data_IF_102566292509
#
_entry.id   IF_102566292509
#
_cell.length_a   1.000
_cell.length_b   1.000
_cell.length_c   1.000
_cell.angle_alpha   90.00
_cell.angle_beta   90.00
_cell.angle_gamma   90.00
#
_symmetry.space_group_name_H-M   'P 1'
#
loop_
_entity.id
_entity.type
_entity.pdbx_description
1 polymer ?
#
# COMPACT_ATOMS: atom_id res chain seq x y z
N UNK A 1 -22.99 9.36 -21.73
CA UNK A 1 -21.34 10.36 -22.12
C UNK A 1 -21.03 10.14 -23.26
N UNK A 2 -21.50 11.16 -24.05
CA UNK A 2 -21.52 10.87 -25.66
C UNK A 2 -19.83 10.44 -26.37
N UNK A 3 -19.51 10.06 -27.06
CA UNK A 3 -18.48 9.88 -27.63
C UNK A 3 -17.86 11.12 -27.97
N UNK A 4 -18.27 11.93 -28.31
CA UNK A 4 -17.89 13.82 -28.46
C UNK A 4 -17.47 14.07 -27.44
N UNK A 5 -17.74 13.50 -25.49
CA UNK A 5 -16.80 14.18 -24.58
C UNK A 5 -16.11 13.58 -24.35
N UNK A 6 -16.12 12.13 -24.51
CA UNK A 6 -14.71 11.51 -24.42
C UNK A 6 -13.27 11.99 -25.38
N UNK A 7 -13.81 12.51 -26.66
CA UNK A 7 -12.95 13.01 -27.44
C UNK A 7 -12.46 14.17 -27.15
N UNK A 8 -13.27 15.07 -26.82
CA UNK A 8 -13.06 16.70 -26.03
C UNK A 8 -12.28 16.20 -24.23
N UNK A 9 -12.17 15.25 -23.69
CA UNK A 9 -11.60 15.13 -22.67
C UNK A 9 -9.47 14.59 -22.83
N UNK A 10 -9.85 14.03 -24.04
CA UNK A 10 -9.18 13.24 -24.01
C UNK A 10 -7.86 14.19 -25.47
N UNK A 11 -9.01 15.89 -26.29
CA UNK A 11 -8.36 17.42 -26.43
C UNK A 11 -7.81 17.80 -25.24
N UNK A 12 -8.35 17.62 -24.36
CA UNK A 12 -7.87 18.81 -23.23
C UNK A 12 -6.53 18.72 -23.29
N UNK A 13 -5.91 20.03 -23.47
CA UNK A 13 -4.40 20.49 -23.23
C UNK A 13 -4.27 19.85 -21.89
N UNK A 14 -4.99 20.40 -20.68
CA UNK A 14 -4.66 20.32 -19.87
C UNK A 14 -4.24 18.26 -19.42
N UNK A 15 -4.90 17.88 -19.83
CA UNK A 15 -5.16 16.31 -19.37
C UNK A 15 -3.96 15.97 -20.22
N UNK A 16 -3.39 16.28 -21.54
CA UNK A 16 -2.24 15.68 -22.31
C UNK A 16 -1.41 16.41 -21.42
N UNK A 17 -1.08 17.64 -21.05
CA UNK A 17 -0.11 18.07 -20.25
C UNK A 17 0.22 16.81 -19.24
N UNK A 18 -0.53 16.69 -18.14
CA UNK A 18 -0.65 16.10 -17.02
C UNK A 18 0.23 14.58 -17.79
N UNK A 19 -0.89 14.18 -18.83
CA UNK A 19 -0.19 12.35 -19.00
C UNK A 19 1.35 12.46 -19.41
N UNK A 20 1.63 13.85 -20.19
CA UNK A 20 3.19 14.02 -20.45
C UNK A 20 3.96 14.23 -19.81
N UNK A 21 3.32 15.09 -18.76
CA UNK A 21 4.64 15.20 -17.36
C UNK A 21 4.77 14.67 -16.56
N UNK A 22 3.30 13.96 -16.00
CA UNK A 22 3.29 12.94 -14.98
C UNK A 22 4.12 11.58 -15.29
N UNK A 23 4.15 11.03 -16.82
CA UNK A 23 4.86 10.14 -17.11
C UNK A 23 6.55 10.49 -16.97
N UNK A 24 6.97 11.85 -17.70
CA UNK A 24 8.26 12.04 -17.66
C UNK A 24 8.67 12.39 -16.13
N UNK A 25 8.23 12.46 -15.11
CA UNK A 25 8.54 12.85 -13.47
C UNK A 25 8.49 11.82 -12.82
N UNK A 26 7.23 10.48 -13.20
CA UNK A 26 7.29 9.09 -12.94
C UNK A 26 9.04 8.29 -12.56
N UNK A 27 9.39 8.77 -13.99
CA UNK A 27 10.72 8.41 -14.37
C UNK A 27 12.10 9.13 -13.90
N UNK A 28 11.90 10.10 -13.31
CA UNK A 28 12.71 11.01 -12.58
C UNK A 28 12.59 10.55 -11.06
N UNK A 29 11.22 10.62 -10.78
CA UNK A 29 11.01 10.05 -9.38
C UNK A 29 11.55 8.61 -9.07
N UNK A 30 11.34 7.72 -10.01
CA UNK A 30 12.33 6.41 -9.69
C UNK A 30 13.38 6.15 -9.81
N UNK A 31 14.26 7.48 -11.09
CA UNK A 31 15.91 7.58 -10.49
C UNK A 31 16.41 7.92 -9.68
N UNK A 32 15.70 8.72 -8.84
CA UNK A 32 16.65 9.64 -7.44
C UNK A 32 16.69 8.46 -6.81
N UNK A 33 15.62 7.62 -6.32
CA UNK A 33 16.17 6.80 -4.97
C UNK A 33 17.39 5.93 -5.61
N UNK A 34 17.19 5.36 -7.01
CA UNK A 34 18.93 4.29 -7.16
C UNK A 34 19.98 5.50 -7.35
N UNK A 35 20.03 6.81 -7.59
CA UNK A 35 20.54 7.62 -6.95
C UNK A 35 21.17 7.95 -6.34
N UNK A 36 20.97 7.97 -4.92
CA UNK A 36 20.76 8.34 -3.73
C UNK A 36 21.01 7.01 -3.39
N UNK A 37 20.68 5.74 -3.90
CA UNK A 37 20.97 4.78 -3.23
C UNK A 37 22.57 3.99 -3.75
N UNK A 38 22.63 4.00 -5.06
CA UNK A 38 24.11 4.32 -5.50
C UNK A 38 25.34 4.90 -4.77
N UNK A 39 24.78 6.45 -4.52
CA UNK A 39 25.84 7.10 -4.06
C UNK A 39 25.68 6.43 -2.41
N UNK A 40 24.87 6.20 -1.66
CA UNK A 40 24.82 6.02 -0.37
C UNK A 40 26.05 5.01 -0.33
N UNK A 41 25.90 3.84 -1.28
CA UNK A 41 27.06 2.67 -1.33
C UNK A 41 28.20 3.05 -1.93
N UNK A 42 28.67 3.89 -2.44
CA UNK A 42 29.73 4.11 -3.13
C UNK A 42 30.60 5.37 -1.65
N UNK A 43 29.30 6.15 -0.89
CA UNK A 43 30.27 6.99 0.41
C UNK A 43 30.30 5.93 1.37
N UNK A 44 29.56 4.54 1.40
CA UNK A 44 30.06 3.70 2.42
C UNK A 44 31.64 3.04 1.64
N UNK A 45 31.36 2.72 0.78
CA UNK A 45 32.64 2.11 0.45
C UNK A 45 34.00 3.35 0.92
N UNK A 46 33.88 4.38 0.19
CA UNK A 46 34.85 5.08 0.34
C UNK A 46 35.40 5.65 1.73
N UNK A 47 34.75 5.71 2.37
CA UNK A 47 35.14 6.00 3.86
C UNK A 47 35.03 4.20 4.75
N UNK A 48 34.50 3.17 4.46
CA UNK A 48 34.73 1.98 4.95
C UNK A 48 36.44 1.60 4.76
N UNK A 49 36.20 1.08 3.09
CA UNK A 49 37.92 0.98 2.75
C UNK A 49 38.92 1.66 3.72
N UNK A 50 38.67 2.96 3.08
CA UNK A 50 40.26 3.92 3.77
C UNK A 50 40.53 3.84 5.62
N UNK A 51 39.12 3.21 6.09
CA UNK A 51 38.84 3.27 7.64
C UNK A 51 39.39 2.37 8.30
N UNK A 52 39.26 1.02 7.29
CA UNK A 52 39.74 -0.33 7.57
C UNK A 52 41.13 -0.04 7.57
N UNK A 53 41.82 0.14 6.46
CA UNK A 53 43.15 0.32 6.12
C UNK A 53 44.09 0.94 7.02
N UNK A 54 43.46 1.92 7.44
CA UNK A 54 44.06 3.18 8.53
C UNK A 54 43.84 2.18 9.63
N UNK A 55 42.68 1.60 10.42
CA UNK A 55 42.92 0.75 11.59
C UNK A 55 43.75 0.10 11.28
N UNK A 56 43.74 -0.91 10.44
CA UNK A 56 44.89 -2.06 10.12
C UNK A 56 46.53 -1.46 10.29
N UNK A 57 46.67 -0.49 9.76
CA UNK A 57 48.33 0.12 9.60
C UNK A 57 48.52 0.94 10.92
N UNK A 58 47.74 1.53 11.58
CA UNK A 58 47.63 2.22 12.51
C UNK A 58 47.53 1.79 14.02
N UNK A 59 46.31 1.14 14.53
CA UNK A 59 46.60 0.21 15.69
C UNK A 59 47.38 -0.66 15.93
N UNK A 60 48.23 -1.42 14.89
CA UNK A 60 48.44 -2.46 15.19
C UNK A 60 48.28 -3.83 16.47
N UNK A 61 46.86 -3.60 16.76
CA UNK A 61 46.56 -4.09 17.74
C UNK A 61 44.51 -4.22 17.62
N UNK A 62 44.47 -4.34 16.21
CA UNK A 62 42.57 -3.96 15.94
C UNK A 62 42.41 -5.10 16.89
N UNK A 63 41.83 -5.14 18.07
CA UNK A 63 41.12 -6.73 18.83
C UNK A 63 39.66 -6.72 17.83
N UNK A 64 39.97 -7.16 16.53
CA UNK A 64 38.95 -7.65 15.45
C UNK A 64 38.11 -8.41 16.02
N UNK A 65 38.70 -9.15 16.96
CA UNK A 65 37.81 -10.21 18.35
C UNK A 65 36.85 -9.06 18.66
N UNK A 66 37.26 -8.64 19.90
CA UNK A 66 35.54 -7.68 20.08
C UNK A 66 34.84 -7.21 19.06
N UNK A 67 34.91 -6.60 18.40
CA UNK A 67 33.87 -6.21 17.29
C UNK A 67 33.12 -7.05 16.73
N UNK A 68 34.07 -8.50 16.50
CA UNK A 68 33.43 -9.34 15.55
C UNK A 68 32.44 -10.20 16.86
N UNK A 69 32.83 -10.10 18.15
CA UNK A 69 32.48 -10.69 19.08
C UNK A 69 30.44 -9.98 19.58
N UNK A 70 30.70 -8.71 19.18
CA UNK A 70 29.76 -8.14 19.64
C UNK A 70 28.73 -8.11 18.20
N UNK A 71 29.56 -8.28 16.67
CA UNK A 71 28.56 -8.37 15.66
C UNK A 71 27.99 -9.69 15.76
N UNK A 72 28.38 -11.10 15.96
CA UNK A 72 27.94 -12.18 16.26
C UNK A 72 27.15 -12.29 17.47
N UNK A 73 26.67 -11.65 18.38
CA UNK A 73 25.92 -11.44 19.32
C UNK A 73 24.99 -10.75 19.15
N UNK A 74 24.98 -9.71 18.10
CA UNK A 74 23.61 -9.21 17.86
C UNK A 74 23.14 -9.19 16.63
N UNK A 75 24.23 -10.48 15.84
CA UNK A 75 23.15 -10.90 14.43
C UNK A 75 22.66 -12.42 15.25
N UNK A 76 23.03 -13.07 16.06
CA UNK A 76 22.69 -14.12 16.68
C UNK A 76 21.81 -13.50 17.17
N UNK A 77 21.27 -12.66 18.13
CA UNK A 77 19.96 -12.25 18.71
C UNK A 77 18.96 -11.72 17.59
N UNK A 78 19.74 -11.25 16.61
CA UNK A 78 18.72 -10.80 15.80
C UNK A 78 18.23 -12.22 15.01
N UNK A 79 18.63 -13.15 14.55
CA UNK A 79 18.28 -14.17 13.94
C UNK A 79 17.50 -15.34 14.50
N UNK A 80 18.19 -15.95 16.29
CA UNK A 80 17.48 -16.91 16.95
C UNK A 80 16.49 -16.15 17.40
N UNK A 81 16.28 -14.88 17.72
CA UNK A 81 15.10 -14.72 18.89
C UNK A 81 14.43 -13.72 18.61
N UNK A 82 14.78 -12.94 18.13
CA UNK A 82 13.89 -11.15 17.46
C UNK A 82 12.95 -11.68 16.17
N UNK A 83 13.52 -11.75 15.31
CA UNK A 83 12.87 -12.95 14.30
C UNK A 83 12.08 -13.78 13.84
N UNK A 84 12.40 -14.64 14.60
CA UNK A 84 11.14 -15.14 15.53
C UNK A 84 10.24 -15.13 15.53
N UNK A 85 10.27 -13.92 16.86
CA UNK A 85 9.58 -13.48 17.74
C UNK A 85 8.18 -12.37 16.66
N UNK A 86 9.25 -11.83 16.01
CA UNK A 86 8.54 -10.67 14.71
C UNK A 86 7.58 -11.24 14.28
N UNK A 87 7.81 -12.79 13.41
CA UNK A 87 7.39 -13.79 12.47
C UNK A 87 5.85 -14.06 13.48
N UNK A 88 5.92 -14.52 14.73
CA UNK A 88 5.31 -15.24 15.32
C UNK A 88 4.17 -14.27 16.12
N UNK A 89 4.20 -12.72 16.30
CA UNK A 89 3.68 -11.25 16.24
C UNK A 89 2.64 -11.08 14.77
N UNK A 90 3.44 -11.50 13.70
CA UNK A 90 2.74 -11.05 12.62
C UNK A 90 1.98 -12.24 12.10
N UNK A 91 2.02 -13.49 12.94
CA UNK A 91 0.91 -14.95 12.05
C UNK A 91 -0.56 -14.23 11.88
N UNK A 92 -0.82 -13.55 12.32
CA UNK A 92 -2.27 -13.39 12.39
C UNK A 92 -3.00 -12.23 11.22
N UNK A 93 -2.05 -11.51 10.89
CA UNK A 93 -1.63 -10.71 10.14
C UNK A 93 -1.74 -10.87 8.87
N UNK A 94 -2.41 -10.65 8.02
CA UNK A 94 -2.25 -10.70 6.69
C UNK A 94 -0.78 -9.84 6.13
N UNK A 95 0.06 -10.38 4.87
CA UNK A 95 1.05 -10.13 4.88
C UNK A 95 1.16 -9.05 3.80
N UNK A 96 -0.20 -8.10 3.58
CA UNK A 96 -0.11 -6.59 2.93
C UNK A 96 1.14 -6.63 2.09
N UNK A 97 2.35 -6.24 3.01
CA UNK A 97 3.31 -5.44 2.43
C UNK A 97 4.40 -6.44 2.23
N UNK A 98 4.33 -7.81 1.84
CA UNK A 98 5.06 -9.02 2.06
C UNK A 98 6.59 -8.77 3.29
N UNK A 99 6.33 -7.96 3.86
CA UNK A 99 7.56 -7.37 5.45
C UNK A 99 7.34 -9.14 6.08
N UNK A 100 6.42 -9.74 6.37
CA UNK A 100 6.34 -10.86 6.80
C UNK A 100 7.70 -12.29 6.27
N UNK A 101 7.34 -11.85 4.66
CA UNK A 101 7.60 -12.87 3.91
C UNK A 101 9.27 -12.93 3.24
N UNK A 102 9.53 -11.08 3.78
CA UNK A 102 10.97 -10.55 3.48
C UNK A 102 11.64 -10.99 4.91
N UNK A 103 11.01 -11.24 6.15
CA UNK A 103 11.56 -11.67 7.45
C UNK A 103 11.81 -12.53 7.59
N UNK A 104 11.20 -13.74 6.72
CA UNK A 104 11.41 -15.17 6.70
C UNK A 104 12.27 -15.56 5.39
N UNK A 105 12.73 -15.19 4.29
CA UNK A 105 13.60 -15.10 3.58
C UNK A 105 15.27 -14.49 4.38
N UNK A 106 15.16 -13.25 5.07
CA UNK A 106 16.08 -13.15 5.36
C UNK A 106 16.51 -14.44 6.53
N UNK A 107 15.76 -14.29 7.93
CA UNK A 107 16.24 -15.89 8.32
C UNK A 107 16.43 -16.66 7.66
N UNK A 108 15.58 -17.32 6.80
CA UNK A 108 16.27 -18.78 6.13
C UNK A 108 17.93 -18.35 5.47
N UNK A 109 17.68 -17.32 4.78
CA UNK A 109 19.27 -17.73 3.85
C UNK A 109 19.95 -16.69 5.42
N UNK A 110 19.60 -16.15 6.16
CA UNK A 110 20.61 -15.39 7.42
C UNK A 110 21.13 -16.36 8.08
N UNK A 111 20.25 -17.32 8.48
CA UNK A 111 20.41 -18.46 9.24
C UNK A 111 22.13 -19.52 9.37
N UNK A 112 21.78 -20.06 7.61
CA UNK A 112 23.17 -20.80 7.15
C UNK A 112 24.43 -19.60 7.31
N UNK A 113 24.27 -18.57 6.72
CA UNK A 113 25.25 -17.51 6.48
C UNK A 113 25.85 -17.26 8.43
N UNK A 114 25.15 -17.09 9.24
CA UNK A 114 25.65 -16.87 10.27
C UNK A 114 26.31 -17.89 11.09
N UNK A 115 25.80 -19.27 10.76
CA UNK A 115 26.57 -20.68 11.25
C UNK A 115 27.57 -20.83 10.86
N UNK A 116 27.94 -19.87 9.43
CA UNK A 116 29.34 -20.14 8.63
C UNK A 116 29.96 -18.98 9.28
N UNK A 117 29.83 -17.74 9.48
CA UNK A 117 30.18 -16.67 10.08
C UNK A 117 30.77 -17.16 11.36
N UNK A 118 29.77 -17.58 12.43
CA UNK A 118 30.45 -18.56 14.09
C UNK A 118 31.85 -19.80 13.50
N UNK A 119 31.31 -20.64 12.64
CA UNK A 119 32.42 -21.65 12.56
C UNK A 119 33.68 -21.11 12.00
N UNK A 120 33.44 -20.17 11.41
CA UNK A 120 34.84 -19.62 10.90
C UNK A 120 35.87 -18.87 11.98
N UNK A 121 34.68 -17.93 12.93
CA UNK A 121 34.98 -17.22 14.00
C UNK A 121 36.04 -17.83 14.84
N UNK A 122 35.04 -19.60 15.73
CA UNK A 122 35.28 -19.89 16.41
C UNK A 122 36.52 -20.99 16.09
N UNK A 123 36.62 -21.49 14.68
CA UNK A 123 37.23 -22.79 14.49
C UNK A 123 38.38 -22.26 13.65
N UNK A 124 38.48 -21.39 12.67
CA UNK A 124 39.50 -20.59 11.99
C UNK A 124 40.35 -19.83 11.83
N UNK A 125 39.51 -18.96 12.69
CA UNK A 125 40.17 -18.04 13.00
C UNK A 125 41.37 -18.10 13.97
N UNK A 126 41.38 -18.74 15.48
CA UNK A 126 42.64 -18.39 15.76
C UNK A 126 43.88 -19.92 15.49
N UNK A 127 43.65 -20.67 14.62
CA UNK A 127 44.30 -21.42 14.16
C UNK A 127 45.26 -21.47 12.96
N UNK A 128 44.47 -20.45 12.54
CA UNK A 128 45.49 -19.61 10.86
C UNK A 128 46.47 -18.34 11.09
N UNK A 129 47.49 -18.35 11.27
CA UNK A 129 48.44 -17.84 11.73
C UNK A 129 48.92 -17.08 10.54
N UNK A 130 48.87 -17.85 9.16
CA UNK A 130 49.15 -18.09 8.14
C UNK A 130 48.61 -16.78 7.33
N UNK A 131 48.56 -15.80 7.01
CA UNK A 131 48.06 -14.65 6.17
C UNK A 131 48.04 -14.95 4.56
N UNK A 132 49.09 -15.96 3.96
CA UNK A 132 49.51 -16.30 2.66
C UNK A 132 48.62 -17.22 2.21
N UNK A 133 47.73 -17.53 3.04
CA UNK A 133 46.61 -18.61 2.38
C UNK A 133 45.38 -17.91 1.97
N UNK A 134 44.96 -17.89 0.43
CA UNK A 134 43.56 -17.03 -0.23
C UNK A 134 42.53 -17.49 0.55
N UNK A 135 42.40 -18.88 0.46
CA UNK A 135 41.14 -19.01 1.57
C UNK A 135 40.51 -18.05 2.82
N UNK A 136 42.02 -17.69 3.54
CA UNK A 136 41.78 -17.05 4.84
C UNK A 136 41.37 -15.78 4.03
N UNK A 137 41.73 -15.29 3.41
CA UNK A 137 41.86 -14.06 3.44
C UNK A 137 40.19 -13.18 2.59
N UNK A 138 39.80 -14.09 2.01
CA UNK A 138 38.59 -14.08 1.06
C UNK A 138 37.47 -14.76 2.41
N UNK A 139 37.08 -15.75 3.01
CA UNK A 139 36.29 -16.17 4.13
C UNK A 139 36.62 -15.81 5.57
N UNK A 140 37.82 -14.63 5.56
CA UNK A 140 37.55 -13.97 6.66
C UNK A 140 35.56 -13.68 7.40
N UNK A 141 36.27 -13.70 8.83
CA UNK A 141 34.57 -13.75 9.35
C UNK A 141 33.93 -12.16 9.26
N UNK A 142 34.27 -11.15 8.90
CA UNK A 142 34.03 -9.97 7.99
C UNK A 142 33.36 -10.47 7.25
N UNK A 143 33.37 -10.72 5.98
CA UNK A 143 33.15 -11.11 4.86
C UNK A 143 31.44 -12.50 4.99
N UNK A 144 31.59 -12.79 5.73
CA UNK A 144 30.65 -13.23 5.89
C UNK A 144 29.43 -12.49 6.35
N UNK A 145 29.29 -11.68 6.76
CA UNK A 145 28.37 -10.76 7.34
C UNK A 145 28.36 -9.83 6.23
N UNK A 146 29.31 -9.18 4.86
CA UNK A 146 29.19 -8.81 3.89
C UNK A 146 28.23 -9.53 2.98
N UNK A 147 28.61 -10.92 2.76
CA UNK A 147 27.62 -11.22 1.64
C UNK A 147 26.27 -11.71 2.45
N UNK A 148 25.87 -11.86 3.74
CA UNK A 148 24.76 -11.93 4.36
C UNK A 148 24.13 -10.34 4.11
N UNK A 149 24.60 -9.11 4.46
CA UNK A 149 23.85 -7.88 4.02
C UNK A 149 23.43 -7.55 2.83
N UNK A 150 24.51 -8.09 1.66
CA UNK A 150 24.75 -8.11 0.39
C UNK A 150 22.90 -9.05 -0.12
N UNK A 151 23.06 -9.83 0.33
CA UNK A 151 22.02 -10.80 -0.25
C UNK A 151 20.36 -10.49 0.23
N UNK A 152 20.76 -9.70 2.02
CA UNK A 152 19.83 -8.99 2.18
C UNK A 152 19.18 -7.98 1.17
N UNK A 153 19.75 -6.72 1.27
CA UNK A 153 19.41 -5.98 0.09
C UNK A 153 19.30 -6.45 -1.20
N UNK A 154 19.67 -7.28 -1.61
CA UNK A 154 18.97 -8.15 -3.13
C UNK A 154 17.62 -8.43 -3.30
N UNK A 155 17.53 -8.88 -1.85
CA UNK A 155 16.16 -9.61 -1.49
C UNK A 155 14.73 -8.40 -1.29
N UNK A 156 15.40 -7.85 -0.17
CA UNK A 156 14.69 -7.00 -0.14
C UNK A 156 14.23 -5.44 -0.69
N UNK A 157 15.73 -4.95 -1.33
CA UNK A 157 15.61 -3.84 -2.48
C UNK A 157 15.49 -3.89 -3.82
N UNK A 158 16.74 -4.84 -4.20
CA UNK A 158 16.61 -5.04 -5.76
C UNK A 158 15.34 -5.47 -6.14
N UNK A 159 15.01 -6.41 -5.56
CA UNK A 159 14.07 -7.89 -6.34
C UNK A 159 12.58 -6.91 -6.43
N UNK A 160 11.98 -6.00 -5.07
CA UNK A 160 11.15 -5.62 -4.96
C UNK A 160 10.91 -4.21 -6.01
N UNK A 161 12.18 -3.95 -6.22
CA UNK A 161 12.22 -2.24 -7.27
C UNK A 161 12.25 -2.85 -8.32
N UNK A 162 13.11 -4.13 -8.92
CA UNK A 162 12.49 -4.98 -10.27
C UNK A 162 11.45 -5.17 -10.44
N UNK A 163 10.55 -5.51 -9.57
CA UNK A 163 9.29 -5.64 -9.66
C UNK A 163 8.17 -4.54 -9.70
N UNK A 164 8.43 -3.51 -9.05
CA UNK A 164 8.09 -2.16 -9.22
C UNK A 164 8.22 -1.73 -10.66
N UNK A 165 9.10 -2.19 -11.41
CA UNK A 165 9.35 -1.32 -12.59
C UNK A 165 8.81 -2.19 -13.79
N UNK A 166 7.48 -2.27 -13.98
CA UNK A 166 6.33 -2.78 -14.97
C UNK A 166 7.03 -1.51 -15.85
N UNK A 167 7.19 -1.65 -17.12
CA UNK A 167 7.34 -0.34 -18.08
C UNK A 167 8.68 -0.65 -18.56
N UNK A 168 9.42 -1.49 -19.78
CA UNK A 168 9.61 -1.81 -21.17
C UNK A 168 10.50 -2.98 -21.04
N UNK A 169 11.24 -4.12 -20.43
CA UNK A 169 11.55 -4.64 -21.04
C UNK A 169 10.67 -5.84 -21.09
N UNK A 170 10.70 -6.49 -22.62
CA UNK A 170 9.71 -7.94 -23.10
C UNK A 170 10.55 -9.40 -22.21
N UNK A 171 11.81 -9.26 -22.20
CA UNK A 171 12.15 -10.74 -21.63
C UNK A 171 11.86 -10.95 -19.94
N UNK A 172 11.57 -9.68 -19.58
CA UNK A 172 11.63 -10.17 -18.02
C UNK A 172 9.75 -10.31 -17.34
N UNK A 173 8.74 -9.97 -18.43
CA UNK A 173 7.37 -9.69 -18.29
C UNK A 173 7.50 -11.87 -18.25
N UNK A 174 8.16 -12.53 -19.25
CA UNK A 174 8.42 -13.64 -19.27
C UNK A 174 8.54 -14.43 -17.48
N UNK A 175 9.37 -14.47 -16.71
CA UNK A 175 9.66 -14.64 -15.70
C UNK A 175 8.66 -14.31 -14.54
N UNK A 176 8.38 -13.09 -14.80
CA UNK A 176 7.45 -12.07 -13.71
C UNK A 176 5.86 -12.89 -13.85
N UNK A 177 5.58 -12.77 -14.88
CA UNK A 177 4.10 -14.01 -15.12
C UNK A 177 4.50 -15.42 -14.58
N UNK A 178 4.90 -15.87 -15.27
CA UNK A 178 5.06 -17.52 -14.48
C UNK A 178 5.45 -17.68 -13.09
N UNK A 179 6.15 -16.63 -12.57
CA UNK A 179 6.07 -16.50 -11.25
C UNK A 179 4.52 -16.19 -10.60
N UNK A 180 4.30 -15.36 -10.95
CA UNK A 180 2.67 -14.59 -10.43
C UNK A 180 1.81 -15.49 -10.71
N UNK A 181 1.64 -16.88 -11.57
CA UNK A 181 1.13 -17.97 -11.70
C UNK A 181 1.55 -18.92 -10.79
N UNK A 182 2.61 -19.10 -10.39
CA UNK A 182 2.92 -20.24 -9.54
C UNK A 182 2.66 -19.58 -8.47
N UNK A 183 2.48 -18.49 -8.07
CA UNK A 183 2.31 -17.96 -6.57
C UNK A 183 0.23 -18.43 -6.29
N UNK A 184 0.21 -18.27 -7.49
CA UNK A 184 -1.46 -18.42 -7.43
C UNK A 184 -1.97 -19.46 -7.58
N UNK A 185 -1.58 -20.49 -8.06
CA UNK A 185 -1.60 -22.01 -8.45
C UNK A 185 -1.18 -22.67 -6.52
N UNK A 186 0.39 -21.74 -5.77
CA UNK A 186 0.74 -22.80 -4.74
C UNK A 186 -0.30 -21.92 -3.81
N UNK A 187 -0.94 -20.91 -3.72
CA UNK A 187 -1.37 -20.16 -2.50
C UNK A 187 -3.02 -20.92 -2.25
N UNK A 188 -3.02 -22.10 -3.35
CA UNK A 188 -4.91 -22.08 -2.72
C UNK A 188 -5.14 -23.33 -2.46
N UNK A 189 -3.95 -23.84 -1.21
CA UNK A 189 -4.12 -25.03 -0.55
C UNK A 189 -4.21 -24.65 1.13
N UNK A 190 -4.56 -23.79 1.61
CA UNK A 190 -5.09 -23.30 3.15
C UNK A 190 -6.46 -22.69 2.84
N UNK A 191 -7.07 -24.18 2.69
CA UNK A 191 -8.67 -23.98 3.77
C UNK A 191 -9.82 -22.85 3.25
N UNK A 192 -9.75 -22.67 2.17
CA UNK A 192 -10.85 -21.15 1.62
C UNK A 192 -11.64 -22.44 1.22
N UNK A 193 -12.74 -22.56 1.81
CA UNK A 193 -13.99 -23.46 1.37
C UNK A 193 -14.76 -23.09 -0.09
N UNK A 194 -13.61 -23.55 -0.81
CA UNK A 194 -13.96 -23.59 -2.46
C UNK A 194 -15.38 -23.97 -2.65
N UNK A 195 -15.89 -24.96 -2.10
CA UNK A 195 -17.10 -25.33 -2.02
C UNK A 195 -18.34 -24.30 -2.03
N UNK A 196 -17.97 -22.79 -1.97
CA UNK A 196 -18.86 -21.35 -2.21
C UNK A 196 -18.43 -21.00 -3.62
N UNK A 197 -17.44 -21.36 -3.94
CA UNK A 197 -16.63 -20.77 -4.93
C UNK A 197 -16.92 -21.79 -6.24
N UNK A 198 -17.39 -22.43 -6.69
CA UNK A 198 -18.12 -23.31 -7.70
C UNK A 198 -18.89 -22.04 -8.59
N UNK A 199 -18.69 -22.42 -9.58
CA UNK A 199 -19.02 -21.35 -10.65
C UNK A 199 -20.55 -21.55 -10.29
N UNK A 200 -21.14 -20.50 -9.65
CA UNK A 200 -22.64 -20.20 -9.65
C UNK A 200 -22.98 -19.84 -10.89
N UNK A 201 -24.13 -21.26 -11.57
CA UNK A 201 -24.29 -20.73 -13.04
C UNK A 201 -24.85 -19.75 -12.96
N UNK A 202 -24.02 -18.55 -14.08
CA UNK A 202 -24.25 -17.22 -14.32
C UNK A 202 -26.19 -17.27 -15.20
N UNK A 203 -26.88 -17.10 -13.79
CA UNK A 203 -28.50 -16.66 -13.75
C UNK A 203 -28.19 -15.59 -13.85
N UNK A 204 -28.22 -14.84 -14.78
CA UNK A 204 -28.43 -13.94 -15.89
C UNK A 204 -27.44 -12.93 -16.56
N UNK A 205 -27.39 -13.06 -17.37
CA UNK A 205 -26.73 -11.56 -18.92
C UNK A 205 -25.58 -11.06 -18.21
N UNK A 206 -24.30 -11.26 -17.78
CA UNK A 206 -23.49 -10.22 -17.36
C UNK A 206 -22.61 -9.86 -18.78
N UNK A 207 -23.24 -8.74 -19.53
CA UNK A 207 -22.24 -8.39 -20.67
C UNK A 207 -20.79 -8.42 -20.20
N UNK A 208 -20.09 -8.89 -20.89
CA UNK A 208 -18.65 -8.91 -21.04
C UNK A 208 -18.16 -7.23 -20.08
N UNK A 209 -16.97 -7.63 -19.12
CA UNK A 209 -16.61 -5.98 -18.67
C UNK A 209 -15.47 -5.34 -19.66
N UNK A 210 -15.98 -4.53 -20.13
CA UNK A 210 -15.39 -3.66 -20.79
C UNK A 210 -14.28 -2.28 -20.33
N UNK A 211 -13.35 -1.81 -21.00
CA UNK A 211 -12.51 -0.55 -20.39
C UNK A 211 -13.33 0.46 -20.80
N UNK A 212 -14.81 0.51 -20.23
CA UNK A 212 -15.17 1.89 -20.48
C UNK A 212 -16.13 2.32 -19.56
N UNK A 213 -15.99 3.60 -19.44
CA UNK A 213 -16.90 4.58 -17.93
C UNK A 213 -18.54 3.80 -17.70
N UNK A 214 -18.87 3.31 -18.90
CA UNK A 214 -20.27 2.62 -18.33
C UNK A 214 -20.70 1.45 -17.69
N UNK A 215 -19.12 0.66 -18.12
CA UNK A 215 -18.95 -0.42 -17.37
C UNK A 215 -18.67 -0.57 -16.33
N UNK A 216 -17.63 0.39 -15.85
CA UNK A 216 -17.39 0.83 -14.49
C UNK A 216 -18.68 1.31 -13.41
N UNK A 217 -19.71 2.15 -14.45
CA UNK A 217 -20.60 2.44 -13.48
C UNK A 217 -21.56 1.54 -13.04
N UNK A 218 -21.51 0.53 -13.72
CA UNK A 218 -22.69 -0.73 -13.65
C UNK A 218 -22.01 -1.66 -12.67
N UNK A 219 -20.58 -2.06 -12.68
CA UNK A 219 -19.37 -2.53 -11.98
C UNK A 219 -19.51 -1.66 -10.42
N UNK A 220 -20.05 -0.96 -10.32
CA UNK A 220 -20.05 0.04 -9.42
C UNK A 220 -21.40 0.19 -8.57
N UNK A 221 -22.43 -0.55 -9.44
CA UNK A 221 -23.67 -0.90 -9.19
C UNK A 221 -24.37 -2.51 -8.35
N UNK A 222 -22.97 -2.78 -8.92
CA UNK A 222 -23.25 -4.48 -8.08
C UNK A 222 -22.42 -4.84 -7.12
N UNK A 223 -22.99 -4.79 -6.37
CA UNK A 223 -22.63 -5.12 -4.85
C UNK A 223 -21.22 -6.20 -5.26
N UNK A 224 -21.08 -7.50 -5.85
CA UNK A 224 -20.65 -8.15 -5.60
C UNK A 224 -18.69 -7.90 -6.49
N UNK A 225 -19.53 -7.00 -7.90
CA UNK A 225 -18.06 -6.25 -8.75
C UNK A 225 -17.58 -5.48 -7.61
N UNK A 226 -18.49 -4.34 -7.06
CA UNK A 226 -18.35 -3.40 -6.24
C UNK A 226 -17.21 -4.39 -5.00
N UNK A 227 -17.45 -5.27 -3.99
CA UNK A 227 -16.03 -5.88 -3.20
C UNK A 227 -15.63 -6.45 -3.85
N UNK A 228 -14.88 -6.98 -4.99
CA UNK A 228 -13.80 -7.07 -5.87
C UNK A 228 -13.09 -5.95 -6.05
N UNK A 229 -14.07 -4.49 -6.35
CA UNK A 229 -13.05 -3.28 -6.66
C UNK A 229 -12.34 -2.82 -5.17
N UNK A 230 -13.15 -3.11 -4.57
CA UNK A 230 -12.80 -2.63 -3.15
C UNK A 230 -11.33 -3.84 -2.92
N UNK A 231 -11.27 -5.00 -2.66
CA UNK A 231 -10.18 -5.98 -2.71
C UNK A 231 -9.24 -5.17 -3.19
N UNK A 232 -9.43 -4.93 -4.51
CA UNK A 232 -8.45 -4.48 -5.74
C UNK A 232 -8.18 -3.32 -4.59
N UNK A 233 -8.54 -2.23 -4.52
CA UNK A 233 -8.31 -0.94 -3.90
C UNK A 233 -7.25 -0.95 -2.86
N UNK A 234 -7.92 -1.65 -2.23
CA UNK A 234 -6.84 -2.09 -0.79
C UNK A 234 -5.77 -2.23 -1.06
N UNK A 235 -5.77 -3.25 -1.42
CA UNK A 235 -4.01 -3.37 -2.40
C UNK A 235 -3.56 -2.46 -2.22
N UNK A 236 -4.11 -1.77 -3.34
CA UNK A 236 -3.64 -0.29 -4.28
C UNK A 236 -2.90 0.71 -2.90
N UNK A 237 -3.76 0.41 -1.72
CA UNK A 237 -3.80 1.74 -0.90
C UNK A 237 -4.44 2.94 -1.53
N UNK A 238 -5.84 2.52 -2.70
CA UNK A 238 -6.65 3.57 -2.78
C UNK A 238 -8.16 3.59 -2.51
N UNK A 239 -8.44 3.31 -1.83
CA UNK A 239 -9.40 2.47 -0.93
C UNK A 239 -10.59 3.51 -0.42
N UNK A 240 -10.06 4.78 -0.50
CA UNK A 240 -10.64 5.79 0.26
C UNK A 240 -11.81 6.23 -0.98
N UNK A 241 -10.67 5.79 -2.37
CA UNK A 241 -11.88 5.79 -3.83
C UNK A 241 -13.05 5.41 -3.72
N UNK A 242 -13.37 4.13 -3.32
CA UNK A 242 -14.36 3.24 -3.68
C UNK A 242 -15.46 3.44 -2.39
N UNK A 243 -15.00 3.72 -1.03
CA UNK A 243 -15.65 4.43 -0.23
C UNK A 243 -16.16 5.65 -0.47
N UNK A 244 -15.53 6.50 -0.76
CA UNK A 244 -16.19 7.65 -1.02
C UNK A 244 -17.40 7.22 -2.15
N UNK A 245 -17.42 6.76 -3.29
CA UNK A 245 -18.53 6.57 -4.01
C UNK A 245 -19.65 5.84 -3.57
N UNK A 246 -19.07 4.41 -2.90
CA UNK A 246 -20.26 3.96 -2.01
C UNK A 246 -21.00 4.86 -1.17
N UNK A 247 -20.19 5.15 -0.26
CA UNK A 247 -21.18 6.56 0.38
C UNK A 247 -21.94 7.31 -0.20
N UNK A 248 -20.94 8.05 -0.97
CA UNK A 248 -22.12 8.78 -2.23
C UNK A 248 -23.37 8.39 -2.71
N UNK A 249 -23.35 6.99 -3.09
CA UNK A 249 -24.45 6.28 -3.38
C UNK A 249 -25.69 6.43 -2.37
N UNK A 250 -25.49 6.07 -1.28
CA UNK A 250 -26.27 6.24 -0.11
C UNK A 250 -26.62 7.47 0.49
N UNK A 251 -25.69 8.79 -0.07
CA UNK A 251 -25.84 10.03 0.42
C UNK A 251 -27.38 10.75 0.75
N UNK A 252 -28.12 10.25 2.18
CA UNK A 252 -29.19 11.38 2.36
C UNK A 252 -28.61 12.54 2.84
N UNK A 253 -29.62 13.48 3.06
CA UNK A 253 -29.97 14.58 3.82
C UNK A 253 -29.97 13.88 5.09
N UNK A 254 -29.08 14.31 6.51
CA UNK A 254 -28.11 15.55 6.71
C UNK A 254 -27.18 15.27 6.54
N UNK A 255 -26.18 13.68 5.96
CA UNK A 255 -25.05 13.01 6.09
C UNK A 255 -24.46 13.68 5.41
N UNK A 256 -24.12 15.18 4.59
CA UNK A 256 -23.21 16.06 3.68
C UNK A 256 -22.15 16.51 4.98
N UNK A 257 -22.22 16.81 5.95
CA UNK A 257 -21.65 17.38 6.79
C UNK A 257 -19.90 16.04 6.96
N UNK A 258 -20.73 15.19 7.63
CA UNK A 258 -19.94 13.66 7.98
C UNK A 258 -19.07 13.26 6.58
N UNK A 259 -20.28 13.41 5.63
CA UNK A 259 -18.91 12.91 3.99
C UNK A 259 -18.02 14.21 3.61
N UNK A 260 -18.36 15.26 3.87
CA UNK A 260 -17.40 16.51 3.62
C UNK A 260 -16.38 16.40 4.51
N UNK A 261 -16.54 16.12 6.15
CA UNK A 261 -15.31 16.31 7.14
C UNK A 261 -14.69 14.60 6.85
N UNK A 262 -14.80 13.57 6.23
CA UNK A 262 -14.47 12.52 5.89
C UNK A 262 -13.64 12.37 4.94
N UNK A 263 -13.78 13.14 3.67
CA UNK A 263 -13.23 12.66 2.31
C UNK A 263 -12.95 13.42 1.74
N UNK A 264 -13.44 15.05 1.75
CA UNK A 264 -13.22 16.04 1.89
C UNK A 264 -11.95 17.27 2.09
N UNK A 265 -12.65 17.64 3.14
CA UNK A 265 -11.73 18.38 4.14
C UNK A 265 -10.48 18.24 4.43
N UNK A 266 -9.38 19.13 3.78
CA UNK A 266 -8.22 18.85 4.23
C UNK A 266 -7.26 18.52 5.43
N UNK A 267 -6.82 17.07 5.32
CA UNK A 267 -6.31 16.25 6.54
C UNK A 267 -7.43 14.86 6.87
N UNK A 268 -8.61 15.10 5.72
CA UNK A 268 -9.37 14.39 6.04
C UNK A 268 -8.78 13.13 6.85
N UNK A 269 -9.34 11.78 7.18
CA UNK A 269 -8.70 10.69 7.13
C UNK A 269 -9.33 9.82 6.29
N UNK A 270 -10.29 9.83 5.37
CA UNK A 270 -9.57 9.14 3.92
C UNK A 270 -9.88 10.32 2.92
N UNK A 271 -9.30 11.07 2.80
CA UNK A 271 -8.87 12.66 2.11
C UNK A 271 -8.64 11.79 0.22
N UNK A 272 -9.96 11.82 -0.33
CA UNK A 272 -9.89 11.65 -2.17
C UNK A 272 -8.70 12.94 -3.01
N UNK A 273 -8.45 12.43 -3.74
CA UNK A 273 -7.96 12.92 -4.63
C UNK A 273 -8.43 13.78 -5.41
N UNK A 274 -8.59 14.83 -5.52
CA UNK A 274 -9.79 15.67 -5.87
C UNK A 274 -8.96 17.11 -6.22
N UNK A 275 -9.21 17.72 -7.50
CA UNK A 275 -8.74 19.12 -8.23
C UNK A 275 -9.01 20.26 -7.21
N UNK A 276 -8.00 21.03 -6.95
CA UNK A 276 -7.71 22.33 -6.34
C UNK A 276 -9.05 23.12 -6.29
N UNK A 277 -9.98 22.70 -7.70
CA UNK A 277 -11.38 23.54 -7.72
C UNK A 277 -11.92 22.99 -6.89
N UNK A 278 -12.38 21.84 -7.69
CA UNK A 278 -13.71 21.18 -7.02
C UNK A 278 -13.51 21.30 -5.57
N UNK A 279 -12.53 21.13 -4.70
CA UNK A 279 -12.33 21.27 -3.22
C UNK A 279 -12.56 22.40 -2.48
N UNK A 280 -12.27 23.40 -3.18
CA UNK A 280 -12.04 25.25 -3.05
C UNK A 280 -13.70 25.54 -3.29
N UNK A 281 -14.18 24.97 -4.14
CA UNK A 281 -15.54 24.99 -4.23
C UNK A 281 -16.40 24.36 -2.90
N UNK A 282 -15.70 23.70 -2.36
CA UNK A 282 -16.84 22.59 -1.25
C UNK A 282 -16.07 23.25 -0.51
N UNK A 283 -15.48 23.61 -0.20
CA UNK A 283 -14.83 24.41 1.06
C UNK A 283 -15.39 25.87 1.66
N UNK A 284 -15.43 26.71 0.04
CA UNK A 284 -16.41 27.84 0.03
C UNK A 284 -17.75 28.03 0.66
N UNK A 285 -18.26 26.80 0.34
CA UNK A 285 -19.75 25.82 0.64
C UNK A 285 -20.15 25.77 1.95
N UNK A 286 -18.72 24.72 2.73
CA UNK A 286 -18.69 24.32 3.71
C UNK A 286 -18.96 25.93 5.15
N UNK A 287 -18.02 26.44 4.25
CA UNK A 287 -16.90 27.65 5.24
C UNK A 287 -18.55 29.13 5.40
N UNK A 288 -19.48 28.94 4.32
CA UNK A 288 -20.77 29.68 4.77
C UNK A 288 -21.49 28.85 5.01
N UNK A 289 -21.64 27.34 5.13
CA UNK A 289 -23.09 27.00 6.07
C UNK A 289 -22.03 27.09 7.53
N UNK A 290 -21.14 27.04 7.81
CA UNK A 290 -20.58 26.94 8.86
C UNK A 290 -20.46 27.92 9.91
N UNK A 291 -20.21 29.57 9.28
CA UNK A 291 -20.56 31.09 9.64
C UNK A 291 -21.88 30.91 9.87
N UNK A 292 -22.79 30.80 9.15
CA UNK A 292 -24.17 30.82 9.40
C UNK A 292 -25.07 29.57 10.56
N UNK A 293 -23.97 28.90 10.76
CA UNK A 293 -24.66 27.52 11.49
C UNK A 293 -23.54 27.25 12.12
N UNK A 294 -22.91 27.62 13.49
CA UNK A 294 -21.29 27.48 13.99
C UNK A 294 -21.69 25.82 14.65
N UNK A 295 -23.16 25.90 15.25
CA UNK A 295 -23.20 24.58 16.05
C UNK A 295 -23.15 23.77 15.34
N UNK A 296 -22.82 23.45 13.75
CA UNK A 296 -22.90 22.37 12.84
C UNK A 296 -21.15 22.08 12.37
N UNK A 297 -20.65 23.78 12.76
CA UNK A 297 -18.95 22.59 12.90
C UNK A 297 -18.81 21.70 14.07
N UNK A 298 -18.07 20.48 13.71
CA UNK A 298 -17.86 19.42 13.87
C UNK A 298 -16.96 20.10 15.37
N UNK A 299 -17.37 20.00 16.61
CA UNK A 299 -16.30 20.25 17.73
C UNK A 299 -14.84 19.64 17.14
N UNK A 300 -14.28 19.87 17.17
CA UNK A 300 -12.65 19.30 17.49
C UNK A 300 -12.57 18.58 18.65
N UNK A 301 -13.31 16.98 18.46
CA UNK A 301 -13.26 16.06 19.09
C UNK A 301 -11.78 15.52 19.05
N UNK A 302 -11.00 16.03 19.90
CA UNK A 302 -9.74 15.12 20.02
C UNK A 302 -9.80 13.73 18.85
N UNK A 303 -8.99 13.63 18.07
CA UNK A 303 -9.08 12.57 17.14
C UNK A 303 -9.22 11.21 17.57
N UNK A 304 -10.39 10.81 17.45
CA UNK A 304 -10.67 9.83 17.92
C UNK A 304 -10.14 8.77 17.39
N UNK A 305 -9.30 8.15 18.11
CA UNK A 305 -8.62 6.92 18.43
C UNK A 305 -9.51 5.67 17.37
N UNK A 306 -10.02 5.79 16.40
CA UNK A 306 -10.12 4.78 15.43
C UNK A 306 -9.87 3.76 16.21
N UNK A 307 -10.29 3.35 16.81
CA UNK A 307 -10.21 2.17 17.85
C UNK A 307 -9.89 1.09 17.03
N UNK A 308 -8.82 0.49 16.45
CA UNK A 308 -8.77 -0.53 15.54
C UNK A 308 -8.93 -2.01 15.93
N UNK A 309 -10.99 -1.73 15.83
CA UNK A 309 -11.94 -2.87 15.19
C UNK A 309 -11.29 -2.96 14.48
N UNK A 310 -10.08 -4.07 13.76
CA UNK A 310 -10.18 -4.81 13.16
C UNK A 310 -11.96 -5.11 12.49
N UNK A 311 -11.65 -4.95 10.86
CA UNK A 311 -12.44 -5.27 9.99
C UNK A 311 -12.86 -6.89 10.24
N UNK A 312 -13.37 -7.24 10.70
CA UNK A 312 -14.16 -8.47 10.91
C UNK A 312 -14.97 -8.72 9.53
N UNK A 313 -14.24 -9.38 8.93
CA UNK A 313 -15.01 -9.43 7.62
C UNK A 313 -16.10 -10.83 7.44
N UNK A 314 -17.13 -10.16 8.59
CA UNK A 314 -18.72 -11.34 8.62
C UNK A 314 -19.37 -10.46 8.56
N UNK A 315 -19.93 -10.42 7.16
CA UNK A 315 -21.01 -9.54 7.29
C UNK A 315 -22.00 -8.31 7.57
N UNK A 316 -22.13 -7.36 6.28
CA UNK A 316 -23.11 -6.75 6.96
C UNK A 316 -24.41 -7.71 6.93
N UNK A 317 -25.35 -7.43 7.52
CA UNK A 317 -26.61 -8.46 7.65
C UNK A 317 -27.33 -6.90 7.00
N UNK A 318 -27.92 -7.68 5.59
CA UNK A 318 -28.87 -7.38 5.14
C UNK A 318 -30.48 -7.62 5.70
N UNK A 319 -30.74 -7.36 6.20
CA UNK A 319 -32.40 -7.78 6.78
C UNK A 319 -33.21 -6.91 7.55
N UNK A 320 -34.37 -6.24 6.94
CA UNK A 320 -35.50 -5.74 7.19
C UNK A 320 -35.81 -5.42 9.04
N UNK A 321 -35.68 -3.97 8.75
CA UNK A 321 -35.99 -3.05 9.78
C UNK A 321 -37.96 -2.88 9.93
N UNK A 322 -38.14 -4.23 10.35
CA UNK A 322 -40.04 -3.79 10.98
C UNK A 322 -40.05 -2.92 11.60
N UNK A 323 -40.88 -1.96 11.14
CA UNK A 323 -41.52 -1.13 12.14
C UNK A 323 -42.17 -1.35 13.49
N UNK A 324 -42.41 -0.88 13.59
CA UNK A 324 -43.52 -0.67 15.41
C UNK A 324 -43.31 0.17 16.38
N UNK A 325 -44.03 0.48 16.82
CA UNK A 325 -43.63 2.34 17.64
C UNK A 325 -43.78 2.38 19.02
N UNK A 326 -43.11 2.61 19.68
CA UNK A 326 -43.58 2.96 21.22
C UNK A 326 -42.56 4.92 21.48
N UNK A 327 -43.91 5.10 21.25
CA UNK A 327 -44.48 6.59 21.58
C UNK A 327 -43.49 7.40 23.02
N UNK A 328 -43.42 8.07 23.04
CA UNK A 328 -43.05 9.46 24.31
C UNK A 328 -41.84 10.05 24.13
N UNK A 329 -41.35 11.20 24.11
CA UNK A 329 -42.14 12.77 24.10
C UNK A 329 -42.08 14.07 23.56
N UNK A 330 -42.59 14.68 23.39
CA UNK A 330 -42.45 16.07 23.00
C UNK A 330 -41.70 17.04 23.61
N UNK A 331 -40.67 17.34 22.71
CA UNK A 331 -40.24 19.13 22.78
C UNK A 331 -39.95 19.83 22.09
N UNK A 332 -40.89 19.93 20.94
CA UNK A 332 -40.96 20.95 20.07
C UNK A 332 -40.43 22.51 19.99
N UNK A 333 -38.99 22.46 19.42
CA UNK A 333 -38.46 24.04 19.61
C UNK A 333 -38.41 24.00 17.72
N UNK A 334 -39.31 24.06 17.01
CA UNK A 334 -39.76 24.90 15.35
C UNK A 334 -38.36 25.36 14.93
N UNK A 335 -37.36 24.87 14.88
CA UNK A 335 -36.30 25.61 14.39
C UNK A 335 -36.28 24.36 12.61
N UNK A 336 -37.20 24.94 11.78
CA UNK A 336 -37.74 24.66 10.17
C UNK A 336 -38.26 25.79 9.25
N UNK A 337 -37.49 26.37 9.13
CA UNK A 337 -37.54 26.79 7.33
C UNK A 337 -36.68 27.55 6.39
N UNK A 338 -35.66 28.44 7.15
CA UNK A 338 -34.20 29.80 7.08
C UNK A 338 -33.10 29.32 6.46
N UNK A 339 -32.82 27.48 6.78
CA UNK A 339 -31.39 26.99 6.22
C UNK A 339 -31.14 26.67 5.16
N UNK A 340 -32.11 26.42 4.32
CA UNK A 340 -32.35 25.71 3.23
C UNK A 340 -31.75 26.52 1.89
N UNK A 341 -30.51 26.76 1.84
CA UNK A 341 -30.02 27.65 1.28
C UNK A 341 -28.15 26.96 1.22
N UNK A 342 -27.81 26.14 0.34
CA UNK A 342 -28.04 25.44 -0.61
C UNK A 342 -26.95 23.74 -0.74
N UNK A 343 -26.59 23.23 0.06
CA UNK A 343 -25.48 22.35 0.15
C UNK A 343 -26.90 20.96 -0.46
N UNK A 344 -26.81 20.74 -1.77
CA UNK A 344 -27.18 20.10 -2.74
C UNK A 344 -26.25 18.93 -3.15
N UNK A 345 -27.14 17.56 -3.36
CA UNK A 345 -25.94 16.73 -3.79
C UNK A 345 -25.59 17.22 -5.38
N UNK A 346 -25.46 17.63 -5.98
CA UNK A 346 -25.06 18.27 -6.96
C UNK A 346 -23.70 19.54 -6.65
N UNK A 347 -23.60 19.55 -5.64
CA UNK A 347 -22.37 20.11 -5.11
C UNK A 347 -21.05 19.52 -5.19
N UNK A 348 -21.30 18.39 -4.91
CA UNK A 348 -20.70 16.51 -4.71
C UNK A 348 -19.98 16.58 -6.13
N UNK A 349 -21.05 16.81 -7.41
CA UNK A 349 -20.81 15.85 -8.28
C UNK A 349 -19.72 16.09 -8.67
N UNK A 350 -18.56 17.35 -9.13
CA UNK A 350 -18.00 17.54 -9.64
C UNK A 350 -16.70 16.36 -9.11
N UNK A 351 -16.49 16.31 -7.69
CA UNK A 351 -16.03 15.33 -6.83
C UNK A 351 -15.90 14.24 -7.42
N UNK A 352 -16.92 13.65 -7.40
CA UNK A 352 -17.78 12.55 -7.61
C UNK A 352 -16.98 12.10 -9.34
N UNK A 353 -17.30 12.87 -10.08
CA UNK A 353 -16.79 12.63 -11.64
C UNK A 353 -15.14 12.50 -11.26
N UNK A 354 -14.51 13.13 -10.47
CA UNK A 354 -12.68 13.05 -10.29
C UNK A 354 -12.62 11.48 -9.47
N UNK A 355 -13.26 11.31 -8.61
CA UNK A 355 -13.12 10.46 -8.01
C UNK A 355 -13.31 8.96 -9.03
N UNK A 356 -14.42 9.17 -9.83
CA UNK A 356 -14.66 7.44 -10.23
C UNK A 356 -13.65 8.23 -11.27
N UNK A 357 -13.10 8.89 -12.10
CA UNK A 357 -11.84 8.85 -12.61
C UNK A 357 -10.50 8.24 -12.21
N UNK A 358 -10.80 8.49 -11.07
CA UNK A 358 -9.19 7.95 -10.22
C UNK A 358 -9.28 6.33 -10.63
N UNK A 359 -10.95 5.72 -9.98
CA UNK A 359 -11.26 4.46 -9.68
C UNK A 359 -10.71 3.81 -11.44
N UNK A 360 -11.41 4.68 -12.16
CA UNK A 360 -11.08 3.70 -13.77
C UNK A 360 -10.01 3.61 -14.42
N UNK A 361 -9.12 4.60 -13.94
CA UNK A 361 -7.52 4.59 -14.22
C UNK A 361 -6.68 3.92 -13.68
N UNK A 362 -7.37 3.37 -12.08
CA UNK A 362 -5.81 2.82 -11.61
C UNK A 362 -6.86 1.20 -10.84
N UNK A 363 -8.10 0.95 -10.79
CA UNK A 363 -8.38 -0.37 -9.72
C UNK A 363 -8.96 -0.88 -10.90
N UNK A 364 -9.99 -0.30 -11.75
CA UNK A 364 -10.85 -1.12 -12.85
C UNK A 364 -10.16 -1.74 -13.64
N UNK A 365 -8.78 -1.18 -15.05
CA UNK A 365 -8.39 -2.54 -15.36
C UNK A 365 -8.04 -3.71 -15.21
N UNK A 366 -7.64 -3.42 -13.53
CA UNK A 366 -7.59 -4.96 -12.87
C UNK A 366 -8.54 -5.91 -12.96
N UNK A 367 -9.31 -5.16 -12.59
CA UNK A 367 -10.82 -6.02 -12.72
C UNK A 367 -10.76 -6.78 -13.92
N UNK A 368 -11.18 -6.19 -14.95
CA UNK A 368 -10.93 -6.16 -16.22
C UNK A 368 -10.19 -7.25 -16.66
N UNK A 369 -8.53 -7.26 -16.50
CA UNK A 369 -7.75 -8.22 -16.44
C UNK A 369 -8.10 -9.65 -15.58
N UNK A 370 -8.74 -9.73 -14.83
CA UNK A 370 -9.05 -10.86 -14.36
C UNK A 370 -10.26 -11.52 -14.71
N UNK A 371 -11.34 -10.79 -14.99
CA UNK A 371 -12.40 -11.56 -15.48
C UNK A 371 -12.44 -11.94 -16.88
N UNK A 372 -10.99 -11.13 -17.86
CA UNK A 372 -10.65 -11.94 -19.08
C UNK A 372 -10.13 -12.65 -19.13
#
# INVERSE_FOLDING_TARGET
MSEEERLTCLKDKNYRWYVTHSQKDLTRVLRIPYLVYALSLVIILIITIPSNLHAVHTLNSCSTIWGASVLLGMFGFFIAFLSPLIIYCLKNNPDAHGIRTELWIITFFGFPLFLLYALFFFKISPVQVDPTKYMTRVFAPANWVVFFTSIGHIVSVVVPLLQYMPIRMPCIRYIVFIKRRRAYANSSTENFDISQLAPRPTSSMSAPLELTMESLERALADPDLMHQLQDLAIRDFSSENLLFYEKYLNLLLPDFIDFYEQFIRVNAPFQVNISYKARNTLDEAFDKLYRKNPSLMPCRRNTIRVNDRVYDTHMFPLGNMHTSPTSRNNSSTSYKKDTSTAITLALFETARVEVCWNVFNSVYPKLIEIDN
#
